data_IF_243624273101
#
_entry.id   IF_243624273101
#
_cell.length_a   1.000
_cell.length_b   1.000
_cell.length_c   1.000
_cell.angle_alpha   90.00
_cell.angle_beta   90.00
_cell.angle_gamma   90.00
#
_symmetry.space_group_name_H-M   'P 1'
#
loop_
_entity.id
_entity.type
_entity.pdbx_description
1 polymer ?
#
# COMPACT_ATOMS: atom_id res chain seq x y z
N UNK A 1 11.27 -0.69 -1.86
CA UNK A 1 10.28 -1.08 -1.05
C UNK A 1 9.09 -1.53 -1.91
N UNK A 2 8.42 -2.50 -1.64
CA UNK A 2 7.41 -3.16 -2.32
C UNK A 2 5.74 -3.31 -1.65
N UNK A 3 4.90 -2.89 -2.13
CA UNK A 3 3.39 -2.82 -1.31
C UNK A 3 2.78 -3.59 -2.85
N UNK A 4 1.32 -4.12 -2.18
CA UNK A 4 0.79 -4.93 -2.66
C UNK A 4 -0.17 -5.42 -2.13
N UNK A 5 -1.61 -5.70 -3.02
CA UNK A 5 -2.72 -6.64 -2.43
C UNK A 5 -3.11 -7.77 -2.90
N UNK A 6 -4.62 -8.03 -3.02
CA UNK A 6 -5.31 -9.44 -3.30
C UNK A 6 -5.86 -8.35 -4.48
N UNK A 7 -5.94 -8.67 -5.25
CA UNK A 7 -6.42 -7.81 -6.69
C UNK A 7 -6.80 -8.41 -7.90
N UNK A 8 -8.10 -9.16 -8.23
CA UNK A 8 -8.37 -10.40 -8.96
C UNK A 8 -8.70 -9.42 -10.64
N UNK A 9 -8.44 -8.06 -10.73
CA UNK A 9 -8.68 -7.50 -11.91
C UNK A 9 -8.27 -6.12 -11.32
N UNK A 10 -8.00 -5.18 -12.97
CA UNK A 10 -7.39 -4.11 -12.87
C UNK A 10 -5.90 -3.60 -12.28
N UNK A 11 -5.35 -4.24 -11.64
CA UNK A 11 -3.88 -3.58 -11.23
C UNK A 11 -2.91 -4.59 -11.68
N UNK A 12 -1.92 -4.67 -12.46
CA UNK A 12 -0.96 -4.68 -13.67
C UNK A 12 -0.12 -5.89 -12.24
N UNK A 13 0.83 -6.79 -12.98
CA UNK A 13 1.82 -7.23 -11.66
C UNK A 13 2.74 -6.79 -11.62
N UNK A 14 3.46 -5.80 -11.78
CA UNK A 14 4.01 -5.03 -11.25
C UNK A 14 4.19 -3.20 -11.72
N UNK A 15 4.48 -1.99 -10.86
CA UNK A 15 4.98 -1.26 -11.70
C UNK A 15 5.86 -0.47 -10.15
N UNK A 16 6.64 0.48 -10.88
CA UNK A 16 7.29 1.12 -10.26
C UNK A 16 6.66 2.71 -10.05
N UNK A 17 6.82 3.49 -8.96
CA UNK A 17 6.19 4.75 -8.62
C UNK A 17 7.13 6.24 -9.06
N UNK A 18 6.33 7.13 -10.27
CA UNK A 18 7.56 7.65 -10.41
C UNK A 18 7.95 8.82 -9.45
N UNK A 19 7.81 8.67 -7.87
CA UNK A 19 8.72 9.41 -7.25
C UNK A 19 8.14 8.85 -5.30
N UNK A 20 8.93 9.76 -4.33
CA UNK A 20 8.76 9.18 -3.07
C UNK A 20 6.97 9.63 -3.01
N UNK A 21 6.42 10.94 -3.26
CA UNK A 21 5.48 11.01 -2.83
C UNK A 21 4.24 10.49 -3.44
N UNK A 22 4.54 9.76 -4.64
CA UNK A 22 3.75 9.43 -5.24
C UNK A 22 3.67 7.68 -4.86
N UNK A 23 4.96 7.02 -4.99
CA UNK A 23 4.73 5.59 -3.57
C UNK A 23 3.83 5.74 -2.42
N UNK A 24 4.33 7.11 -1.76
CA UNK A 24 3.48 6.83 -0.36
C UNK A 24 2.17 6.84 -0.43
N UNK A 25 1.17 7.88 -1.81
CA UNK A 25 0.16 7.83 -2.19
C UNK A 25 -0.42 6.57 -2.67
N UNK A 26 0.18 5.78 -3.31
CA UNK A 26 0.27 4.31 -4.03
C UNK A 26 0.29 3.79 -3.16
N UNK A 27 0.29 3.45 -2.15
CA UNK A 27 0.97 2.57 -0.18
C UNK A 27 -0.57 2.72 0.08
N UNK A 28 -0.79 4.04 0.50
CA UNK A 28 -1.78 4.70 0.84
C UNK A 28 -3.51 4.24 0.46
N UNK A 29 -3.32 4.15 -0.74
CA UNK A 29 -4.67 3.11 -1.44
C UNK A 29 -4.91 2.16 -1.91
N UNK A 30 -3.62 1.38 -1.05
CA UNK A 30 -4.17 -0.14 -1.01
C UNK A 30 -5.26 -0.41 -0.69
N UNK A 31 -5.62 -1.37 -2.23
CA UNK A 31 -6.43 -2.38 -1.57
C UNK A 31 -6.06 -3.74 -1.63
N UNK A 32 -6.89 -4.72 -0.81
CA UNK A 32 -6.37 -6.11 -0.69
C UNK A 32 -8.24 -6.78 -0.54
N UNK A 33 -8.37 -7.92 -1.16
CA UNK A 33 -9.43 -9.12 -0.95
C UNK A 33 -9.19 -9.18 0.84
N UNK A 34 -10.24 -9.12 0.67
CA UNK A 34 -9.96 -10.21 2.58
C UNK A 34 -9.63 -11.15 2.92
N UNK A 35 -8.60 -11.50 4.00
CA UNK A 35 -8.19 -12.52 3.88
C UNK A 35 -8.54 -13.60 5.34
N UNK A 36 -8.43 -14.87 5.57
CA UNK A 36 -9.11 -15.19 7.10
C UNK A 36 -8.39 -14.75 8.24
N UNK A 37 -7.39 -14.54 7.85
CA UNK A 37 -6.28 -13.40 9.30
C UNK A 37 -7.17 -12.30 10.00
N UNK A 38 -8.30 -11.91 9.74
CA UNK A 38 -9.23 -10.60 10.06
C UNK A 38 -10.55 -11.26 10.31
N UNK A 39 -11.03 -10.56 10.89
CA UNK A 39 -12.77 -10.53 11.34
C UNK A 39 -13.59 -10.89 10.37
N UNK A 40 -13.34 -9.88 8.83
CA UNK A 40 -13.95 -10.01 8.02
C UNK A 40 -14.21 -11.07 7.06
N UNK A 41 -15.85 -11.55 7.02
CA UNK A 41 -16.06 -12.74 6.05
C UNK A 41 -16.25 -11.98 4.72
N UNK A 42 -16.00 -12.98 3.63
CA UNK A 42 -16.19 -13.08 2.44
C UNK A 42 -14.91 -12.74 1.58
N UNK A 43 -15.14 -12.57 0.29
CA UNK A 43 -13.61 -11.83 -0.98
C UNK A 43 -14.14 -10.32 -1.12
N UNK A 44 -14.46 -9.68 -0.21
CA UNK A 44 -14.57 -8.23 -0.41
C UNK A 44 -13.42 -7.59 -0.84
N UNK A 45 -13.39 -6.63 -1.61
CA UNK A 45 -11.76 -5.94 -1.82
C UNK A 45 -12.12 -4.38 -0.61
N UNK A 46 -11.19 -4.31 0.18
CA UNK A 46 -11.19 -3.19 1.12
C UNK A 46 -10.20 -2.55 1.30
N UNK A 47 -10.01 -1.38 1.49
CA UNK A 47 -8.50 -0.58 1.61
C UNK A 47 -8.03 -1.19 2.87
N UNK A 48 -6.76 -1.44 2.87
CA UNK A 48 -5.71 -1.71 3.77
C UNK A 48 -3.99 -1.21 3.32
N UNK A 49 -4.28 0.05 3.50
CA UNK A 49 -3.30 1.09 3.69
C UNK A 49 -2.07 1.29 4.47
N UNK A 50 -0.96 0.99 3.30
CA UNK A 50 0.33 0.22 3.79
C UNK A 50 0.23 -1.30 4.81
N UNK A 51 -0.69 -1.61 4.17
CA UNK A 51 -1.19 -2.99 5.19
C UNK A 51 -0.79 -2.85 6.94
N UNK A 52 -1.32 -1.31 7.16
CA UNK A 52 -1.40 -1.49 8.76
C UNK A 52 -2.35 -1.01 9.18
N UNK A 53 -3.85 -1.53 8.67
CA UNK A 53 -5.30 -0.97 8.75
C UNK A 53 -5.48 -1.35 10.39
N UNK A 54 -4.61 -2.35 10.51
CA UNK A 54 -5.42 -3.15 11.84
C UNK A 54 -4.40 -3.18 12.99
N UNK A 55 -3.21 -2.37 12.88
CA UNK A 55 -2.14 -1.98 13.38
C UNK A 55 -1.73 -0.32 13.64
N UNK A 56 -2.56 0.40 13.39
CA UNK A 56 -1.84 1.64 13.05
C UNK A 56 -2.31 2.16 14.84
N UNK A 57 -1.01 2.81 15.37
CA UNK A 57 -0.86 3.10 16.93
C UNK A 57 -1.44 4.72 17.18
N UNK A 58 -1.41 5.40 15.97
CA UNK A 58 -1.39 6.65 15.90
C UNK A 58 -2.35 7.07 14.48
N UNK A 59 -2.96 8.46 14.99
CA UNK A 59 -3.35 8.73 13.95
C UNK A 59 -3.26 8.85 12.21
N UNK A 60 -3.51 8.28 11.24
CA UNK A 60 -3.14 7.66 10.11
C UNK A 60 -2.73 8.84 9.29
N UNK A 61 -3.28 10.17 9.29
CA UNK A 61 -2.86 11.57 8.73
C UNK A 61 -1.55 11.71 8.75
N UNK A 62 -1.47 11.72 10.55
CA UNK A 62 0.20 12.11 10.91
C UNK A 62 1.63 11.06 10.18
N UNK A 63 0.68 9.83 10.33
CA UNK A 63 1.30 8.88 9.32
C UNK A 63 1.93 9.14 8.29
N UNK A 64 1.29 9.24 7.42
CA UNK A 64 1.78 9.82 5.93
C UNK A 64 2.70 10.89 6.05
N UNK A 65 1.95 12.30 6.57
CA UNK A 65 2.65 13.16 6.55
C UNK A 65 4.51 12.88 7.56
N UNK A 66 4.73 11.65 7.74
CA UNK A 66 6.18 10.89 8.59
C UNK A 66 6.30 10.70 7.36
N UNK A 67 5.83 9.70 6.58
CA UNK A 67 6.40 8.80 5.67
C UNK A 67 6.60 9.86 4.40
N UNK A 68 6.13 11.04 4.20
CA UNK A 68 6.25 12.14 3.50
C UNK A 68 7.96 13.12 3.40
N UNK A 69 7.74 13.12 4.95
CA UNK A 69 9.26 13.93 5.61
C UNK A 69 10.70 13.00 5.50
N UNK A 70 10.41 11.76 5.02
CA UNK A 70 11.31 11.11 5.07
C UNK A 70 12.24 11.31 3.25
N UNK A 71 11.89 11.97 2.58
CA UNK A 71 12.48 12.24 1.33
C UNK A 71 13.11 14.06 1.67
N UNK A 72 14.07 14.05 2.48
CA UNK A 72 14.70 15.02 3.18
C UNK A 72 16.29 15.41 2.45
N UNK A 73 16.90 15.84 2.06
CA UNK A 73 18.36 16.64 1.29
C UNK A 73 19.56 15.37 1.59
N UNK A 74 19.24 15.18 3.14
CA UNK A 74 20.23 13.75 3.56
C UNK A 74 20.04 12.71 4.01
N UNK A 75 19.00 12.07 3.23
CA UNK A 75 18.48 11.23 3.11
C UNK A 75 18.12 9.88 1.79
N UNK A 76 18.45 9.33 1.18
CA UNK A 76 18.29 9.23 -0.15
C UNK A 76 17.37 7.55 0.09
N UNK A 77 15.99 7.75 -0.21
CA UNK A 77 14.60 7.35 -0.12
C UNK A 77 14.97 5.54 -1.02
N UNK A 78 14.69 5.01 -0.56
CA UNK A 78 14.78 3.53 -1.64
C UNK A 78 13.18 4.08 -2.99
N UNK A 79 13.19 2.99 -4.07
CA UNK A 79 12.24 2.96 -4.96
C UNK A 79 11.03 2.62 -4.32
N UNK A 80 9.46 2.86 -4.84
CA UNK A 80 8.48 1.93 -4.70
C UNK A 80 8.07 1.43 -5.56
N UNK A 81 7.49 0.28 -5.63
CA UNK A 81 7.12 -0.63 -6.67
C UNK A 81 5.73 -1.22 -5.73
N UNK A 82 4.87 -1.21 -7.04
CA UNK A 82 3.19 -1.97 -6.35
C UNK A 82 3.28 -3.12 -7.25
N UNK A 83 2.96 -4.63 -6.61
CA UNK A 83 2.85 -5.77 -6.92
C UNK A 83 1.39 -6.40 -6.83
N UNK A 84 1.29 -7.02 -8.15
CA UNK A 84 -0.61 -8.09 -7.62
C UNK A 84 -0.33 -9.20 -8.49
N UNK A 85 0.31 -10.23 -7.44
CA UNK A 85 0.17 -11.39 -7.83
C UNK A 85 -1.25 -12.52 -8.17
N UNK A 86 -2.51 -11.55 -7.52
CA UNK A 86 -3.70 -12.10 -7.19
C UNK A 86 -4.53 -11.94 -8.83
N UNK A 87 -3.45 -11.39 -9.49
CA UNK A 87 -4.75 -10.90 -10.79
C UNK A 87 -5.00 -12.21 -11.41
N UNK A 88 -6.53 -12.48 -11.90
CA UNK A 88 -7.28 -13.41 -12.68
C UNK A 88 -7.47 -13.03 -14.20
N UNK A 89 -7.41 -14.38 -14.93
CA UNK A 89 -7.73 -13.86 -16.27
C UNK A 89 -9.07 -14.26 -16.58
#
# INVERSE_FOLDING_TARGET
>A
IIFGGRRPEGVPLVFETFSWNHGVFTAACIKSETTAAGEETGKKVNYDSFAQRPFMGYNFGRYLEHWMSMDSKNHKVPKIFHVNWFRKG
#
